data_IF_573460532190
#
_entry.id   IF_573460532190
#
_cell.length_a   1.000
_cell.length_b   1.000
_cell.length_c   1.000
_cell.angle_alpha   90.00
_cell.angle_beta   90.00
_cell.angle_gamma   90.00
#
_symmetry.space_group_name_H-M   'P 1'
#
loop_
_entity.id
_entity.type
_entity.pdbx_description
1 polymer ?
#
# COMPACT_ATOMS: atom_id res chain seq x y z
N UNK A 1 -62.72 -17.36 35.48
CA UNK A 1 -62.06 -16.21 35.74
C UNK A 1 -61.05 -15.90 34.65
N UNK A 2 -61.22 -15.46 33.57
CA UNK A 2 -62.02 -14.27 32.98
C UNK A 2 -60.74 -13.10 32.41
N UNK A 3 -60.63 -12.59 31.29
CA UNK A 3 -61.45 -12.93 30.41
C UNK A 3 -60.30 -12.80 28.83
N UNK A 4 -60.74 -13.42 27.76
CA UNK A 4 -60.67 -12.78 26.57
C UNK A 4 -61.81 -11.63 26.52
N UNK A 5 -61.25 -10.18 25.65
CA UNK A 5 -62.05 -9.35 24.68
C UNK A 5 -61.47 -9.04 22.94
N UNK A 6 -61.57 -10.18 21.82
CA UNK A 6 -61.75 -9.37 20.86
C UNK A 6 -62.62 -8.48 20.80
N UNK A 7 -62.79 -7.30 20.31
CA UNK A 7 -63.76 -6.75 19.88
C UNK A 7 -63.39 -6.29 17.95
N UNK A 8 -63.70 -6.60 17.05
CA UNK A 8 -64.32 -6.37 15.60
C UNK A 8 -65.59 -5.09 15.90
N UNK A 9 -65.28 -4.26 14.86
CA UNK A 9 -66.44 -3.35 14.27
C UNK A 9 -65.78 -1.90 13.72
N UNK A 10 -65.60 -1.52 12.31
CA UNK A 10 -66.59 -1.41 11.28
C UNK A 10 -67.94 -0.51 11.73
N UNK A 11 -67.25 0.59 10.37
CA UNK A 11 -68.67 1.17 10.48
C UNK A 11 -68.37 2.51 9.35
N UNK A 12 -68.50 2.69 7.89
CA UNK A 12 -69.22 3.53 7.11
C UNK A 12 -68.40 5.16 7.71
N UNK A 13 -67.77 6.10 6.56
CA UNK A 13 -69.13 6.07 5.50
C UNK A 13 -68.92 7.59 4.86
N UNK A 14 -67.96 8.20 4.30
CA UNK A 14 -68.14 9.48 3.99
C UNK A 14 -67.57 9.88 2.83
N UNK A 15 -68.79 10.04 1.77
CA UNK A 15 -68.12 10.83 0.63
C UNK A 15 -67.92 11.94 0.74
N UNK A 16 -66.55 12.70 -0.23
CA UNK A 16 -66.74 14.03 -0.82
C UNK A 16 -65.95 14.15 -2.06
N UNK A 17 -66.07 14.30 -3.11
CA UNK A 17 -65.51 14.70 -4.22
C UNK A 17 -64.75 15.89 -4.24
N UNK A 18 -63.19 15.93 -4.50
CA UNK A 18 -62.72 17.18 -5.35
C UNK A 18 -61.61 16.35 -6.23
N UNK A 19 -61.57 17.11 -7.20
CA UNK A 19 -60.16 17.19 -8.33
C UNK A 19 -59.43 17.72 -7.79
N UNK A 20 -58.00 17.29 -8.05
CA UNK A 20 -56.78 17.99 -7.72
C UNK A 20 -55.38 17.25 -7.66
N UNK A 21 -55.22 16.94 -9.05
CA UNK A 21 -53.18 16.78 -9.71
C UNK A 21 -52.37 16.16 -8.15
N UNK A 22 -51.85 14.94 -8.45
CA UNK A 22 -51.16 14.49 -7.98
C UNK A 22 -50.42 13.42 -9.00
N UNK A 23 -49.40 14.17 -9.96
CA UNK A 23 -48.81 14.05 -10.94
C UNK A 23 -47.83 13.84 -10.62
N UNK A 24 -46.68 12.93 -9.46
CA UNK A 24 -45.37 12.66 -9.23
C UNK A 24 -45.27 11.32 -8.27
N UNK A 25 -43.64 10.75 -8.61
CA UNK A 25 -43.42 9.60 -7.84
C UNK A 25 -43.97 8.28 -8.41
N UNK A 26 -43.71 7.71 -9.41
CA UNK A 26 -43.17 6.32 -9.67
C UNK A 26 -41.71 6.48 -9.95
N UNK A 27 -41.10 5.93 -8.93
CA UNK A 27 -39.33 5.86 -8.99
C UNK A 27 -39.30 4.64 -9.46
N UNK A 28 -39.16 4.19 -11.03
CA UNK A 28 -38.87 3.28 -11.53
C UNK A 28 -37.22 2.74 -11.15
N UNK A 29 -37.33 1.98 -10.03
CA UNK A 29 -36.32 0.94 -9.51
C UNK A 29 -36.33 -0.27 -10.88
N UNK A 30 -35.57 0.25 -11.47
CA UNK A 30 -35.23 -0.71 -12.66
C UNK A 30 -33.84 -1.61 -11.82
N UNK A 31 -34.20 -2.76 -11.06
CA UNK A 31 -32.70 -3.41 -10.63
C UNK A 31 -32.58 -4.45 -12.24
N UNK A 32 -31.61 -4.57 -12.35
CA UNK A 32 -30.94 -5.27 -13.35
C UNK A 32 -30.11 -6.54 -12.52
N UNK A 33 -31.08 -7.55 -12.59
CA UNK A 33 -30.11 -9.08 -12.39
C UNK A 33 -29.54 -9.38 -13.30
N UNK A 34 -28.25 -9.66 -13.12
CA UNK A 34 -27.84 -10.45 -14.19
C UNK A 34 -27.60 -12.24 -13.38
N UNK A 35 -28.35 -12.65 -14.21
CA UNK A 35 -28.21 -14.30 -13.89
C UNK A 35 -26.87 -14.51 -14.36
N UNK A 36 -26.02 -15.19 -13.22
CA UNK A 36 -25.02 -15.81 -13.04
C UNK A 36 -25.01 -17.36 -12.95
N UNK A 37 -24.79 -17.81 -14.52
CA UNK A 37 -24.62 -19.64 -14.44
C UNK A 37 -23.55 -19.73 -14.23
N UNK A 38 -23.31 -20.31 -13.16
CA UNK A 38 -21.98 -21.00 -12.45
C UNK A 38 -22.30 -22.43 -12.86
N UNK A 39 -21.07 -22.95 -13.90
CA UNK A 39 -20.85 -24.52 -13.85
C UNK A 39 -19.20 -24.04 -13.55
N UNK A 40 -19.29 -25.48 -12.52
CA UNK A 40 -18.50 -26.28 -12.26
C UNK A 40 -16.77 -26.37 -13.14
N UNK A 41 -16.24 -25.72 -12.91
CA UNK A 41 -14.85 -25.61 -13.78
C UNK A 41 -14.31 -24.52 -13.93
N UNK A 42 -13.77 -23.20 -13.26
CA UNK A 42 -13.22 -22.07 -13.16
C UNK A 42 -12.19 -21.96 -14.19
N UNK A 43 -12.38 -21.57 -15.32
CA UNK A 43 -11.57 -20.68 -16.14
C UNK A 43 -12.80 -19.79 -17.03
N UNK A 44 -12.64 -18.33 -16.78
CA UNK A 44 -13.42 -17.78 -18.02
C UNK A 44 -12.63 -17.07 -19.16
N UNK A 45 -12.81 -18.26 -20.10
CA UNK A 45 -11.95 -17.44 -21.41
C UNK A 45 -13.20 -16.97 -22.54
N UNK A 46 -12.85 -15.48 -22.25
CA UNK A 46 -13.58 -14.86 -23.23
C UNK A 46 -13.19 -15.12 -25.13
N UNK A 47 -14.27 -15.99 -25.33
CA UNK A 47 -14.06 -16.12 -26.73
C UNK A 47 -14.58 -15.47 -27.62
N UNK A 48 -13.81 -14.36 -27.73
CA UNK A 48 -14.75 -13.85 -28.62
C UNK A 48 -14.70 -14.73 -30.30
N UNK A 49 -15.60 -15.70 -30.17
CA UNK A 49 -15.60 -16.48 -31.55
C UNK A 49 -16.51 -15.85 -32.62
N UNK A 50 -15.71 -15.73 -33.91
CA UNK A 50 -16.15 -15.29 -34.83
C UNK A 50 -16.90 -16.12 -35.80
N UNK A 51 -17.84 -15.37 -36.14
CA UNK A 51 -19.67 -15.65 -36.75
C UNK A 51 -19.65 -17.08 -36.91
N UNK A 52 -20.49 -17.57 -35.79
CA UNK A 52 -21.38 -18.91 -36.44
C UNK A 52 -22.43 -19.07 -36.49
N UNK A 53 -22.77 -18.72 -38.22
CA UNK A 53 -24.01 -18.87 -38.93
C UNK A 53 -24.82 -20.68 -38.70
N UNK A 54 -25.73 -20.47 -37.46
CA UNK A 54 -26.17 -21.50 -37.82
C UNK A 54 -27.55 -21.75 -38.56
N UNK A 55 -27.73 -22.27 -39.75
CA UNK A 55 -28.87 -22.66 -40.74
C UNK A 55 -29.33 -23.07 -40.70
N UNK A 56 -30.52 -23.37 -39.65
CA UNK A 56 -31.85 -24.56 -39.56
C UNK A 56 -32.75 -24.36 -39.97
N UNK A 57 -33.18 -24.99 -41.26
CA UNK A 57 -34.25 -25.09 -42.25
C UNK A 57 -35.33 -25.61 -41.14
N UNK A 58 -35.92 -25.11 -40.31
CA UNK A 58 -37.27 -25.16 -40.64
C UNK A 58 -37.59 -24.15 -40.33
N UNK A 59 -38.91 -23.49 -40.25
CA UNK A 59 -40.40 -22.75 -40.02
C UNK A 59 -40.08 -21.94 -38.84
N UNK A 60 -40.32 -20.37 -38.92
CA UNK A 60 -41.31 -19.31 -38.50
C UNK A 60 -40.75 -19.08 -37.48
N UNK A 61 -39.98 -18.16 -37.01
CA UNK A 61 -40.40 -16.89 -36.03
C UNK A 61 -39.12 -16.32 -36.53
N UNK A 62 -39.06 -15.56 -37.64
CA UNK A 62 -37.60 -14.21 -37.63
C UNK A 62 -38.08 -13.23 -36.63
N UNK A 63 -38.26 -13.22 -35.81
CA UNK A 63 -38.86 -11.94 -35.17
C UNK A 63 -37.45 -11.04 -34.95
N UNK A 64 -36.60 -10.47 -35.93
CA UNK A 64 -35.50 -9.98 -36.09
C UNK A 64 -35.32 -9.03 -34.31
N UNK A 65 -34.69 -9.85 -33.53
CA UNK A 65 -34.15 -9.12 -32.51
C UNK A 65 -33.58 -8.11 -33.11
N UNK A 66 -34.18 -6.65 -33.18
CA UNK A 66 -33.46 -5.76 -33.33
C UNK A 66 -32.20 -5.59 -31.98
N UNK A 67 -31.05 -5.23 -32.92
CA UNK A 67 -29.82 -5.51 -31.97
C UNK A 67 -30.50 -4.31 -30.51
N UNK A 68 -30.15 -4.47 -29.77
CA UNK A 68 -30.64 -3.22 -29.01
C UNK A 68 -29.56 -1.97 -29.15
N UNK A 69 -29.48 -1.22 -30.00
CA UNK A 69 -28.77 -0.39 -29.96
C UNK A 69 -28.33 -0.11 -28.61
N UNK A 70 -26.87 -0.57 -28.42
CA UNK A 70 -26.44 -0.02 -27.13
C UNK A 70 -26.00 1.41 -27.05
N UNK A 71 -26.48 1.86 -26.22
CA UNK A 71 -26.83 2.95 -25.67
C UNK A 71 -25.67 3.75 -25.46
N UNK A 72 -25.10 4.56 -26.72
CA UNK A 72 -23.92 5.34 -26.20
C UNK A 72 -23.71 6.12 -25.67
N UNK A 73 -23.71 6.20 -24.19
CA UNK A 73 -23.72 6.92 -23.07
C UNK A 73 -22.22 7.89 -24.00
N UNK A 74 -23.18 9.40 -23.61
CA UNK A 74 -21.43 10.33 -23.77
C UNK A 74 -20.90 10.04 -22.45
N UNK A 75 -19.25 9.61 -22.98
CA UNK A 75 -18.22 9.68 -21.74
C UNK A 75 -18.51 10.91 -20.60
N UNK A 76 -18.76 12.29 -21.24
CA UNK A 76 -18.56 13.31 -20.74
C UNK A 76 -19.93 13.54 -19.68
N UNK A 77 -20.99 12.71 -19.31
CA UNK A 77 -21.69 12.68 -18.90
C UNK A 77 -21.97 11.75 -17.76
N UNK A 78 -20.89 11.22 -17.34
CA UNK A 78 -20.25 10.27 -16.61
C UNK A 78 -19.35 11.12 -15.27
N UNK A 79 -19.91 11.48 -14.13
CA UNK A 79 -19.22 12.87 -12.84
C UNK A 79 -18.10 11.93 -12.78
N UNK A 80 -17.74 11.00 -12.58
CA UNK A 80 -16.64 10.23 -12.16
C UNK A 80 -15.54 10.00 -13.57
N UNK A 81 -15.88 10.12 -14.40
CA UNK A 81 -14.93 10.31 -15.89
C UNK A 81 -14.34 11.71 -15.93
N UNK A 82 -15.73 12.84 -15.26
CA UNK A 82 -15.00 14.42 -15.15
C UNK A 82 -13.98 14.79 -14.18
N UNK A 83 -14.54 13.78 -12.93
CA UNK A 83 -14.13 14.05 -11.55
C UNK A 83 -12.29 13.71 -11.80
N UNK A 84 -12.43 12.40 -11.98
CA UNK A 84 -10.84 11.78 -12.45
C UNK A 84 -10.13 12.38 -13.25
N UNK A 85 -10.63 13.12 -14.51
CA UNK A 85 -10.44 13.75 -15.74
C UNK A 85 -9.76 15.09 -15.08
N UNK A 86 -10.74 15.98 -14.49
CA UNK A 86 -10.11 17.24 -13.89
C UNK A 86 -9.01 16.98 -12.73
N UNK A 87 -8.61 15.89 -11.73
CA UNK A 87 -8.30 15.90 -10.49
C UNK A 87 -6.54 15.28 -11.56
N UNK A 88 -6.51 14.21 -12.10
CA UNK A 88 -5.34 14.35 -12.92
C UNK A 88 -5.02 15.00 -13.85
N UNK A 89 -5.68 15.81 -14.24
CA UNK A 89 -4.82 16.73 -15.24
C UNK A 89 -4.50 18.25 -14.26
N UNK A 90 -4.60 18.11 -13.08
CA UNK A 90 -4.62 19.19 -12.10
C UNK A 90 -2.99 18.84 -11.42
N UNK A 91 -3.10 17.80 -11.02
CA UNK A 91 -2.21 17.16 -10.66
C UNK A 91 -0.56 16.66 -11.23
N UNK A 92 -1.33 16.34 -12.34
CA UNK A 92 0.09 16.70 -13.49
C UNK A 92 0.44 17.96 -14.02
N UNK A 93 -0.12 19.47 -13.75
CA UNK A 93 0.25 20.93 -14.22
C UNK A 93 1.46 20.74 -13.19
N UNK A 94 0.64 20.89 -11.52
CA UNK A 94 1.54 21.12 -10.63
C UNK A 94 3.14 20.28 -10.60
N UNK A 95 2.58 18.89 -10.57
CA UNK A 95 4.14 18.10 -10.33
C UNK A 95 4.87 18.32 -11.60
N UNK A 96 4.29 18.66 -12.78
CA UNK A 96 5.68 19.14 -13.85
C UNK A 96 5.57 20.48 -13.57
N UNK A 97 5.09 21.27 -12.79
CA UNK A 97 5.81 22.73 -11.73
C UNK A 97 6.79 22.46 -10.99
N UNK A 98 6.60 21.58 -10.20
CA UNK A 98 7.06 21.36 -8.72
C UNK A 98 8.46 20.38 -9.53
N UNK A 99 8.24 19.71 -10.34
CA UNK A 99 9.30 18.72 -10.51
C UNK A 99 10.66 19.69 -11.30
N UNK A 100 10.23 20.57 -12.40
CA UNK A 100 11.44 21.64 -12.95
C UNK A 100 11.83 22.52 -11.37
N UNK A 101 10.92 22.94 -10.70
CA UNK A 101 11.43 24.11 -9.48
C UNK A 101 12.52 23.26 -8.73
N UNK A 102 12.96 21.65 -8.15
CA UNK A 102 13.45 20.62 -8.10
C UNK A 102 14.51 20.69 -8.84
N UNK A 103 14.31 19.97 -9.85
CA UNK A 103 15.45 20.04 -10.67
C UNK A 103 16.52 20.99 -11.09
N UNK A 104 15.99 22.71 -11.13
CA UNK A 104 16.72 23.59 -11.03
C UNK A 104 17.59 24.13 -9.50
N UNK A 105 17.11 23.68 -8.20
CA UNK A 105 17.63 23.71 -6.68
C UNK A 105 18.80 22.18 -7.29
N UNK A 106 18.20 21.60 -7.46
CA UNK A 106 19.49 19.97 -7.65
C UNK A 106 20.61 20.32 -8.16
N UNK A 107 20.30 21.07 -9.33
CA UNK A 107 21.59 21.93 -10.16
C UNK A 107 22.14 22.56 -9.99
N UNK A 108 21.57 23.54 -9.10
CA UNK A 108 22.20 24.34 -8.37
C UNK A 108 23.25 24.18 -7.03
N UNK A 109 22.57 23.01 -6.36
CA UNK A 109 23.46 22.13 -5.21
C UNK A 109 24.53 21.48 -5.95
N UNK A 110 24.72 21.12 -7.14
CA UNK A 110 25.52 19.87 -7.68
C UNK A 110 26.68 21.52 -8.51
N UNK A 111 25.86 22.10 -8.92
CA UNK A 111 27.53 23.48 -9.13
C UNK A 111 27.55 24.70 -8.14
N UNK A 112 27.12 24.15 -7.15
CA UNK A 112 27.83 24.11 -5.27
C UNK A 112 28.71 23.60 -5.00
N UNK A 113 28.39 21.87 -5.71
CA UNK A 113 29.14 20.90 -5.07
C UNK A 113 30.64 20.87 -6.08
N UNK A 114 30.50 21.27 -6.82
CA UNK A 114 32.14 21.00 -8.23
C UNK A 114 32.68 22.38 -8.04
N UNK A 115 31.91 23.47 -7.33
CA UNK A 115 32.80 24.99 -6.77
C UNK A 115 33.84 24.67 -5.85
N UNK A 116 33.09 24.31 -4.72
CA UNK A 116 33.40 23.71 -3.19
C UNK A 116 34.59 22.49 -3.87
N UNK A 117 34.28 22.03 -4.29
CA UNK A 117 35.78 20.77 -4.81
C UNK A 117 36.79 21.37 -5.41
N UNK A 118 36.70 23.10 -6.08
CA UNK A 118 38.00 23.25 -6.79
C UNK A 118 38.56 24.44 -5.88
N UNK A 119 37.66 24.85 -5.02
CA UNK A 119 37.97 26.27 -4.36
C UNK A 119 38.50 26.42 -3.07
N UNK A 120 38.17 25.26 -2.01
CA UNK A 120 37.99 24.64 -0.82
C UNK A 120 39.12 23.60 -0.32
N UNK A 121 40.18 23.84 0.06
CA UNK A 121 41.05 22.63 0.45
C UNK A 121 40.27 21.72 1.38
N UNK A 122 39.92 22.78 2.19
CA UNK A 122 38.86 22.03 3.64
C UNK A 122 37.82 21.07 3.26
N UNK A 123 37.05 21.68 2.23
CA UNK A 123 35.87 20.68 1.50
C UNK A 123 36.36 19.36 1.04
N UNK A 124 37.65 19.49 0.44
CA UNK A 124 38.18 18.30 -0.60
C UNK A 124 38.90 17.46 1.06
N UNK A 125 39.19 17.91 1.95
CA UNK A 125 39.78 16.90 3.19
C UNK A 125 38.65 16.10 3.87
N UNK A 126 37.35 16.42 3.70
CA UNK A 126 36.16 15.79 4.06
C UNK A 126 35.88 14.58 3.43
N UNK A 127 34.87 13.58 3.93
CA UNK A 127 34.76 12.44 3.46
C UNK A 127 33.62 12.65 2.44
N UNK A 128 33.57 11.75 1.28
CA UNK A 128 32.73 11.99 0.10
C UNK A 128 30.92 12.02 0.79
N UNK A 129 31.00 11.51 1.44
CA UNK A 129 29.46 11.24 2.40
C UNK A 129 29.42 12.69 2.86
N UNK A 130 29.81 13.25 3.64
CA UNK A 130 30.05 14.38 3.94
C UNK A 130 30.22 15.74 3.31
N UNK A 131 30.96 15.41 2.42
CA UNK A 131 30.88 16.31 0.97
C UNK A 131 29.57 16.52 0.17
N UNK A 132 29.04 15.04 0.01
CA UNK A 132 27.69 14.88 -0.88
C UNK A 132 26.16 15.80 -0.25
N UNK A 133 26.61 15.18 1.51
CA UNK A 133 25.42 15.84 2.37
C UNK A 133 25.27 16.97 2.73
N UNK A 134 26.50 17.60 2.15
CA UNK A 134 26.60 19.08 3.17
C UNK A 134 26.29 20.01 2.11
N UNK A 135 25.90 19.73 0.62
CA UNK A 135 26.54 20.31 -0.54
C UNK A 135 24.54 19.96 -1.18
N UNK A 136 24.44 19.07 -1.93
CA UNK A 136 23.41 17.99 -2.35
C UNK A 136 22.38 18.05 -1.28
N UNK A 137 22.75 16.89 0.16
CA UNK A 137 21.84 16.45 0.65
C UNK A 137 21.19 15.04 0.62
N UNK A 138 20.05 14.57 1.16
CA UNK A 138 19.72 13.37 0.72
C UNK A 138 18.19 13.73 0.15
N UNK A 139 17.60 14.76 0.53
CA UNK A 139 16.26 14.95 0.18
C UNK A 139 16.12 15.83 -0.62
N UNK A 140 16.95 16.31 -1.56
CA UNK A 140 16.66 16.86 -3.02
C UNK A 140 16.89 15.40 -3.87
N UNK A 141 17.58 14.52 -4.01
CA UNK A 141 17.39 13.21 -4.83
C UNK A 141 15.98 12.61 -4.87
N UNK A 142 15.60 12.40 -3.48
CA UNK A 142 14.48 12.02 -3.20
C UNK A 142 13.35 12.50 -3.49
N UNK A 143 13.47 14.11 -3.58
CA UNK A 143 12.07 14.63 -4.11
C UNK A 143 12.08 14.62 -5.51
N UNK A 144 13.23 14.67 -6.54
CA UNK A 144 13.16 14.15 -7.53
C UNK A 144 12.64 12.76 -8.26
N UNK A 145 12.77 11.71 -7.17
CA UNK A 145 12.28 10.99 -7.35
C UNK A 145 10.86 10.62 -7.07
N UNK A 146 10.52 11.46 -6.17
CA UNK A 146 8.87 11.48 -5.74
C UNK A 146 8.34 12.17 -6.66
N UNK A 147 8.87 12.93 -7.24
CA UNK A 147 8.09 14.19 -8.67
C UNK A 147 7.98 12.82 -9.73
N UNK A 148 8.90 11.79 -10.13
CA UNK A 148 8.66 11.51 -11.20
C UNK A 148 7.83 10.21 -11.06
N UNK A 149 7.51 9.89 -9.83
CA UNK A 149 6.13 9.07 -9.50
C UNK A 149 4.99 9.31 -9.33
N UNK A 150 5.14 10.35 -9.05
CA UNK A 150 3.70 11.39 -8.91
C UNK A 150 3.20 11.95 -10.13
N UNK A 151 4.43 12.31 -11.35
CA UNK A 151 4.08 12.48 -12.89
C UNK A 151 3.35 11.36 -13.41
N UNK A 152 4.39 10.31 -13.03
CA UNK A 152 3.90 8.41 -13.48
C UNK A 152 2.04 8.67 -13.05
N UNK A 153 1.73 8.48 -11.78
CA UNK A 153 0.54 8.19 -11.40
C UNK A 153 -0.65 9.19 -11.83
N UNK A 154 -0.35 10.51 -11.89
CA UNK A 154 -1.06 11.34 -12.80
C UNK A 154 -1.46 11.07 -14.12
N UNK A 155 -0.28 10.28 -14.89
CA UNK A 155 -0.69 10.07 -16.49
C UNK A 155 -1.14 9.19 -16.35
N UNK A 156 -1.14 8.21 -15.68
CA UNK A 156 -1.70 6.66 -15.33
C UNK A 156 -3.25 7.30 -14.91
N UNK A 157 -3.62 8.22 -14.09
CA UNK A 157 -4.76 8.73 -13.65
C UNK A 157 -5.73 9.34 -15.05
N UNK A 158 -5.11 9.50 -15.62
CA UNK A 158 -5.34 10.78 -17.18
C UNK A 158 -6.05 9.59 -18.03
N UNK A 159 -4.80 8.66 -18.85
CA UNK A 159 -5.32 6.93 -19.20
C UNK A 159 -6.18 6.37 -18.67
N UNK A 160 -6.16 6.19 -17.63
CA UNK A 160 -7.84 5.37 -16.92
C UNK A 160 -9.03 5.88 -17.01
N UNK A 161 -8.87 7.11 -17.18
CA UNK A 161 -10.15 8.15 -17.29
C UNK A 161 -10.45 7.94 -18.95
N UNK A 162 -9.46 7.73 -19.59
CA UNK A 162 -10.23 7.72 -21.13
C UNK A 162 -10.59 6.06 -21.67
N UNK A 163 -10.56 5.14 -20.56
CA UNK A 163 -10.49 3.36 -20.90
C UNK A 163 -11.95 3.30 -19.92
N UNK A 164 -12.02 3.61 -19.10
CA UNK A 164 -12.90 3.43 -18.13
C UNK A 164 -14.74 3.22 -18.05
N UNK A 165 -15.12 2.43 -17.12
CA UNK A 165 -16.22 2.35 -17.15
C UNK A 165 -16.99 2.32 -15.49
N UNK A 166 -16.00 2.11 -14.31
CA UNK A 166 -16.66 2.08 -13.15
C UNK A 166 -15.43 2.14 -12.31
N UNK A 167 -14.11 1.49 -12.31
CA UNK A 167 -13.23 1.88 -11.42
C UNK A 167 -11.94 1.90 -11.58
N UNK A 168 -10.98 2.22 -10.74
CA UNK A 168 -9.57 2.22 -11.03
C UNK A 168 -8.55 1.25 -11.77
N UNK A 169 -8.08 1.14 -12.51
CA UNK A 169 -7.05 0.09 -12.28
C UNK A 169 -6.16 -0.53 -11.41
N UNK A 170 -5.97 -1.48 -11.11
CA UNK A 170 -4.91 -2.26 -10.07
C UNK A 170 -3.62 -1.48 -9.91
N UNK A 171 -2.85 -1.64 -11.38
CA UNK A 171 -1.38 -0.81 -11.87
C UNK A 171 -1.29 0.65 -11.05
N UNK A 172 -2.42 1.33 -11.26
CA UNK A 172 -2.48 2.85 -11.41
C UNK A 172 -3.02 2.80 -9.71
N UNK A 173 -3.37 2.46 -9.30
CA UNK A 173 -3.72 2.24 -7.49
C UNK A 173 -2.00 1.73 -6.90
N UNK A 174 -1.84 0.58 -7.24
CA UNK A 174 -0.22 0.42 -6.99
C UNK A 174 0.84 1.63 -6.70
N UNK A 175 1.20 2.06 -8.11
CA UNK A 175 1.88 3.58 -8.12
C UNK A 175 1.11 4.72 -7.64
N UNK A 176 -0.32 4.96 -7.40
CA UNK A 176 -0.78 6.27 -6.83
C UNK A 176 -0.56 5.59 -5.44
N UNK A 177 -0.68 5.26 -4.30
CA UNK A 177 -0.05 4.45 -3.38
C UNK A 177 1.32 4.47 -2.94
N UNK A 178 2.14 4.09 -4.23
CA UNK A 178 4.04 4.09 -3.65
C UNK A 178 4.08 5.83 -3.77
N UNK A 179 3.09 6.84 -4.97
CA UNK A 179 4.04 7.79 -5.35
C UNK A 179 3.50 8.89 -3.52
N UNK A 180 2.59 9.04 -3.17
CA UNK A 180 1.68 9.25 -1.82
C UNK A 180 2.63 8.79 -0.77
N UNK A 181 3.04 7.75 -0.73
CA UNK A 181 3.91 6.78 0.61
C UNK A 181 5.26 7.94 0.38
N UNK A 182 6.18 7.79 -0.83
CA UNK A 182 6.82 8.53 -1.18
C UNK A 182 6.70 10.34 -0.34
N UNK A 183 5.50 10.36 -1.28
CA UNK A 183 5.69 12.08 -0.60
C UNK A 183 4.94 12.99 0.96
N UNK A 184 4.38 11.91 1.38
CA UNK A 184 4.06 11.80 3.24
C UNK A 184 5.86 11.66 3.51
N UNK A 185 6.54 11.10 2.39
CA UNK A 185 7.99 10.55 3.80
C UNK A 185 8.60 11.94 3.36
N UNK A 186 8.82 12.11 1.99
CA UNK A 186 9.47 13.63 1.62
C UNK A 186 8.80 14.90 2.15
N UNK A 187 7.87 14.64 2.66
CA UNK A 187 7.06 15.56 4.28
C UNK A 187 7.60 16.60 5.26
N UNK A 188 8.58 15.32 5.75
CA UNK A 188 9.50 14.84 6.83
C UNK A 188 10.61 15.84 6.53
N UNK A 189 10.77 16.42 5.73
CA UNK A 189 12.01 17.18 4.97
C UNK A 189 11.22 18.81 5.85
N UNK A 190 10.20 19.33 5.97
CA UNK A 190 9.52 20.15 6.02
C UNK A 190 9.48 20.63 7.61
N UNK A 191 10.06 19.31 8.81
CA UNK A 191 10.24 19.56 10.16
C UNK A 191 11.80 20.24 10.14
N UNK A 192 12.06 19.94 9.28
CA UNK A 192 13.96 21.27 9.75
C UNK A 192 13.26 22.78 10.22
N UNK A 193 12.15 23.06 9.89
CA UNK A 193 12.02 24.20 10.69
C UNK A 193 11.96 24.49 12.09
N UNK A 194 11.85 23.21 12.47
CA UNK A 194 11.56 22.65 14.00
C UNK A 194 12.47 22.28 14.65
N UNK A 195 14.00 21.94 14.80
CA UNK A 195 15.04 21.89 14.83
C UNK A 195 14.61 20.66 16.31
N UNK A 196 13.76 20.52 16.88
CA UNK A 196 13.20 19.32 18.14
C UNK A 196 12.67 17.98 17.15
N UNK A 197 11.79 18.52 16.43
CA UNK A 197 11.05 17.37 15.55
C UNK A 197 12.22 16.85 14.70
N UNK A 198 13.06 18.13 14.15
CA UNK A 198 14.09 17.54 12.78
C UNK A 198 14.84 16.06 13.71
N UNK A 199 15.04 16.55 15.16
CA UNK A 199 15.88 15.86 15.91
C UNK A 199 15.72 14.55 15.74
N UNK A 200 14.30 14.11 15.63
CA UNK A 200 13.96 12.78 15.35
C UNK A 200 14.41 12.11 13.94
N UNK A 201 14.29 12.71 12.83
CA UNK A 201 14.60 12.59 11.49
C UNK A 201 15.84 11.92 11.72
N UNK A 202 16.92 12.99 12.45
CA UNK A 202 18.17 12.34 12.02
C UNK A 202 18.66 11.52 12.58
N UNK A 203 17.90 11.23 13.95
CA UNK A 203 17.67 9.98 15.00
C UNK A 203 17.43 8.65 14.33
N UNK A 204 16.37 8.62 13.22
CA UNK A 204 15.82 7.81 12.51
C UNK A 204 16.75 7.29 11.19
N UNK A 205 17.27 8.12 10.68
CA UNK A 205 18.18 8.31 9.74
C UNK A 205 19.46 7.70 10.27
N UNK A 206 19.45 7.87 10.83
CA UNK A 206 21.23 7.28 11.62
C UNK A 206 21.03 5.91 12.22
N UNK A 207 19.63 5.61 13.17
CA UNK A 207 19.53 4.33 13.68
C UNK A 207 19.22 3.28 12.17
N UNK A 208 18.41 3.77 11.08
CA UNK A 208 17.96 3.20 9.81
C UNK A 208 19.46 2.45 9.23
N UNK A 209 20.21 3.56 9.08
CA UNK A 209 21.77 2.68 8.56
C UNK A 209 22.65 1.34 9.47
N UNK A 210 22.29 1.63 10.69
CA UNK A 210 22.91 0.85 11.61
C UNK A 210 21.74 -0.21 11.96
N UNK A 211 20.29 -0.38 11.52
CA UNK A 211 19.41 -1.18 11.71
C UNK A 211 19.84 -1.78 10.39
N UNK A 212 19.89 -1.79 9.24
CA UNK A 212 20.27 -2.35 7.91
C UNK A 212 21.91 -3.30 8.04
N UNK A 213 22.51 -2.95 8.48
CA UNK A 213 23.74 -2.96 9.36
C UNK A 213 23.47 -4.68 10.28
N UNK A 214 22.52 -4.74 11.16
CA UNK A 214 22.34 -5.16 11.93
C UNK A 214 21.19 -6.67 11.00
N UNK A 215 20.59 -6.11 10.15
CA UNK A 215 19.58 -6.85 9.33
C UNK A 215 20.74 -7.48 8.11
N UNK A 216 21.50 -6.96 7.77
CA UNK A 216 22.80 -7.83 6.95
C UNK A 216 23.44 -8.74 7.79
N UNK A 217 23.38 -8.70 9.20
CA UNK A 217 24.61 -9.75 10.16
C UNK A 217 23.19 -11.19 10.13
N UNK A 218 22.00 -10.67 10.76
CA UNK A 218 20.71 -11.44 10.89
C UNK A 218 20.73 -12.28 10.00
N UNK A 219 20.69 -12.07 8.67
CA UNK A 219 19.84 -12.62 7.20
C UNK A 219 20.69 -14.44 6.84
N UNK A 220 22.07 -14.27 7.48
CA UNK A 220 22.77 -15.39 6.84
C UNK A 220 21.66 -16.43 8.35
N UNK A 221 21.43 -16.29 9.48
CA UNK A 221 20.78 -16.93 10.39
C UNK A 221 19.56 -17.55 10.22
N UNK A 222 18.71 -16.47 9.86
CA UNK A 222 17.30 -16.76 9.29
C UNK A 222 17.10 -17.29 8.32
N UNK A 223 18.34 -17.39 7.21
CA UNK A 223 18.62 -18.41 6.37
C UNK A 223 18.93 -19.39 6.23
N UNK A 224 19.91 -19.95 7.37
CA UNK A 224 19.96 -21.04 8.19
C UNK A 224 18.48 -22.08 8.71
N UNK A 225 18.20 -20.95 9.53
CA UNK A 225 16.79 -21.40 10.36
C UNK A 225 15.78 -21.53 9.24
N UNK A 226 15.92 -21.17 7.76
CA UNK A 226 15.01 -21.50 7.01
C UNK A 226 15.14 -22.60 6.00
N UNK A 227 16.31 -22.81 6.18
CA UNK A 227 17.01 -24.37 5.78
C UNK A 227 16.30 -25.35 6.21
N UNK A 228 17.06 -25.26 7.42
CA UNK A 228 16.61 -26.56 8.42
C UNK A 228 15.26 -26.63 8.28
N UNK A 229 14.29 -25.34 8.54
CA UNK A 229 12.87 -26.00 8.32
C UNK A 229 12.59 -26.90 6.85
N UNK A 230 12.99 -26.12 5.65
CA UNK A 230 12.70 -27.07 4.68
C UNK A 230 13.00 -28.79 4.71
N UNK A 231 14.49 -28.84 5.52
CA UNK A 231 15.23 -29.86 5.71
C UNK A 231 13.91 -31.24 6.64
N UNK A 232 13.76 -30.65 7.44
CA UNK A 232 13.07 -30.98 8.62
C UNK A 232 11.68 -31.40 8.25
N UNK A 233 10.88 -30.32 7.65
CA UNK A 233 9.42 -30.45 7.31
C UNK A 233 8.94 -30.39 5.79
N UNK A 234 10.01 -30.25 5.17
CA UNK A 234 9.56 -30.11 3.74
C UNK A 234 8.31 -31.05 2.84
N UNK A 235 8.49 -31.95 3.66
CA UNK A 235 7.28 -33.15 3.04
C UNK A 235 5.92 -32.82 3.66
N UNK A 236 5.93 -32.21 5.01
CA UNK A 236 4.98 -32.08 5.95
C UNK A 236 4.04 -30.31 5.72
N UNK A 237 5.08 -29.52 5.82
CA UNK A 237 4.71 -28.16 6.25
C UNK A 237 4.19 -27.20 5.07
N UNK A 238 3.23 -27.00 4.47
CA UNK A 238 2.48 -26.24 3.98
C UNK A 238 3.55 -25.12 3.57
N UNK A 239 3.91 -24.60 4.66
CA UNK A 239 4.68 -23.31 4.69
C UNK A 239 6.32 -23.24 3.69
N UNK A 240 6.45 -24.53 4.09
CA UNK A 240 8.00 -25.30 4.05
C UNK A 240 7.81 -25.01 2.34
N UNK A 241 6.39 -25.34 1.15
CA UNK A 241 6.87 -25.48 -0.01
C UNK A 241 7.34 -23.85 -1.08
N UNK A 242 7.21 -22.57 -0.02
CA UNK A 242 7.39 -21.43 -0.90
C UNK A 242 8.39 -20.86 0.72
N UNK A 243 9.93 -20.34 -0.02
CA UNK A 243 10.78 -19.93 0.80
C UNK A 243 10.06 -18.50 1.18
N UNK A 244 9.34 -17.45 0.31
CA UNK A 244 8.49 -16.53 1.09
C UNK A 244 7.43 -16.50 2.15
N UNK A 245 7.05 -17.65 1.67
CA UNK A 245 5.89 -17.93 3.09
C UNK A 245 6.50 -18.22 3.93
N UNK A 246 7.75 -19.38 4.10
CA UNK A 246 8.24 -19.34 5.31
C UNK A 246 9.31 -17.85 5.89
N UNK A 247 9.69 -17.13 4.98
CA UNK A 247 10.48 -16.03 5.51
C UNK A 247 9.33 -15.22 6.07
N UNK A 248 7.92 -14.81 5.70
CA UNK A 248 7.13 -14.34 6.32
C UNK A 248 6.90 -14.45 7.72
N UNK A 249 6.90 -15.94 7.35
CA UNK A 249 6.11 -16.35 8.60
C UNK A 249 7.06 -16.31 9.96
N UNK A 250 8.32 -16.30 9.76
CA UNK A 250 9.53 -16.77 10.46
C UNK A 250 9.69 -15.15 10.92
N UNK A 251 9.26 -13.82 9.71
CA UNK A 251 9.33 -12.63 10.35
C UNK A 251 8.30 -12.28 11.45
N UNK A 252 7.01 -12.83 11.16
CA UNK A 252 5.84 -12.78 11.50
C UNK A 252 6.09 -13.08 13.39
N UNK A 253 6.59 -14.21 13.52
CA UNK A 253 7.24 -14.90 15.04
C UNK A 253 8.28 -13.60 15.94
N UNK A 254 9.14 -13.29 14.41
CA UNK A 254 10.20 -12.21 15.42
C UNK A 254 9.38 -11.32 16.31
N UNK A 255 8.16 -11.08 15.46
CA UNK A 255 7.62 -9.56 15.86
C UNK A 255 6.50 -10.26 16.89
N UNK A 256 6.58 -11.48 17.41
CA UNK A 256 5.43 -12.24 18.23
C UNK A 256 3.81 -12.33 17.55
N UNK A 257 4.50 -12.59 16.42
CA UNK A 257 2.49 -12.99 15.98
C UNK A 257 2.51 -14.33 15.44
N UNK A 258 1.35 -14.64 15.42
CA UNK A 258 1.16 -15.81 15.09
C UNK A 258 1.89 -17.08 15.57
N UNK A 259 2.60 -17.08 16.74
CA UNK A 259 3.62 -18.04 16.56
C UNK A 259 2.65 -19.74 17.43
N UNK A 260 1.27 -19.64 17.56
CA UNK A 260 0.55 -20.49 17.52
C UNK A 260 0.34 -21.04 16.37
N UNK A 261 -0.42 -20.16 15.00
CA UNK A 261 -0.43 -21.19 13.73
C UNK A 261 0.82 -21.42 13.21
N UNK A 262 2.10 -20.75 13.63
CA UNK A 262 3.55 -21.11 12.94
C UNK A 262 3.73 -22.85 13.69
N UNK A 263 3.60 -23.39 15.13
CA UNK A 263 3.29 -24.36 15.14
C UNK A 263 2.68 -25.43 14.69
N UNK A 264 1.39 -24.77 14.20
CA UNK A 264 0.41 -25.79 13.66
C UNK A 264 0.51 -25.81 12.20
N UNK A 265 1.71 -25.06 11.40
CA UNK A 265 1.85 -25.00 9.84
C UNK A 265 3.38 -25.97 9.70
N UNK A 266 3.82 -26.81 10.64
CA UNK A 266 4.42 -27.37 11.10
C UNK A 266 4.18 -28.93 11.55
N UNK A 267 2.63 -29.50 11.35
CA UNK A 267 2.68 -30.66 12.01
C UNK A 267 1.22 -31.18 11.22
N UNK A 268 1.63 -32.66 10.71
CA UNK A 268 1.06 -33.48 10.22
C UNK A 268 -0.41 -33.65 11.24
N UNK A 269 0.12 -33.74 12.54
CA UNK A 269 -1.08 -34.25 14.00
C UNK A 269 -0.48 -35.62 14.41
N UNK A 270 1.04 -35.76 13.46
CA UNK A 270 1.54 -37.31 14.12
C UNK A 270 2.52 -36.85 15.31
N UNK A 271 2.39 -38.00 16.01
CA UNK A 271 3.54 -37.72 17.37
C UNK A 271 4.87 -37.10 17.19
N UNK A 272 5.39 -37.62 16.11
CA UNK A 272 6.84 -37.13 15.93
C UNK A 272 6.63 -35.96 15.45
N UNK A 273 6.02 -35.64 14.46
CA UNK A 273 5.73 -34.31 14.44
C UNK A 273 5.47 -33.21 14.74
N UNK A 274 4.35 -33.40 15.88
CA UNK A 274 4.25 -32.38 17.11
C UNK A 274 5.45 -32.57 17.72
N UNK A 275 5.97 -32.99 18.19
CA UNK A 275 6.83 -33.02 19.07
C UNK A 275 8.24 -32.21 18.61
N UNK A 276 8.60 -32.66 17.44
CA UNK A 276 9.81 -31.83 16.53
C UNK A 276 9.42 -30.81 16.10
N UNK A 277 8.08 -30.39 15.68
CA UNK A 277 7.35 -29.05 15.78
C UNK A 277 7.76 -28.21 16.85
N UNK A 278 7.29 -28.65 17.74
CA UNK A 278 6.82 -28.08 19.82
C UNK A 278 8.75 -27.65 19.99
N UNK A 279 9.82 -28.42 19.31
CA UNK A 279 11.14 -28.07 19.73
C UNK A 279 11.75 -27.04 18.44
N UNK A 280 11.24 -26.92 17.27
CA UNK A 280 11.61 -26.44 16.26
C UNK A 280 11.44 -24.98 16.47
N UNK A 281 10.04 -24.76 16.32
CA UNK A 281 9.01 -23.71 16.83
C UNK A 281 9.41 -22.64 17.81
N UNK A 282 9.95 -23.20 19.62
CA UNK A 282 10.16 -23.10 20.53
C UNK A 282 11.49 -22.36 20.03
N UNK A 283 12.79 -23.24 19.40
CA UNK A 283 14.21 -22.35 19.47
C UNK A 283 14.10 -21.60 18.27
N UNK A 284 13.17 -21.47 17.64
CA UNK A 284 13.08 -20.99 15.81
C UNK A 284 12.49 -19.26 16.74
N UNK A 285 11.52 -19.52 17.79
CA UNK A 285 10.61 -17.91 18.47
C UNK A 285 11.81 -17.70 19.41
N UNK A 286 12.64 -18.54 20.58
CA UNK A 286 13.34 -17.53 21.38
C UNK A 286 14.49 -17.05 20.54
N UNK A 287 15.18 -17.81 19.49
CA UNK A 287 16.15 -17.31 18.76
C UNK A 287 15.58 -16.06 17.69
N UNK A 288 14.70 -16.12 16.71
CA UNK A 288 14.16 -15.10 16.46
C UNK A 288 13.83 -13.74 17.23
N UNK A 289 13.12 -13.73 18.07
CA UNK A 289 12.50 -12.57 19.47
C UNK A 289 14.23 -12.29 20.21
N UNK A 290 15.18 -13.16 20.65
CA UNK A 290 15.91 -12.68 21.26
C UNK A 290 17.30 -11.98 20.53
N UNK A 291 17.66 -12.36 19.47
CA UNK A 291 18.26 -11.78 18.44
C UNK A 291 17.80 -10.71 17.86
N UNK A 292 16.76 -10.50 17.26
CA UNK A 292 15.83 -9.17 17.08
C UNK A 292 15.49 -8.42 18.16
N UNK A 293 15.10 -8.87 19.52
CA UNK A 293 14.56 -7.54 20.56
C UNK A 293 15.90 -7.46 21.08
N UNK A 294 17.34 -8.01 21.56
CA UNK A 294 18.22 -7.63 22.10
C UNK A 294 19.66 -7.12 21.09
N UNK A 295 19.38 -7.33 19.85
CA UNK A 295 20.31 -6.65 19.09
C UNK A 295 19.91 -5.33 18.40
N UNK A 296 18.48 -4.58 18.23
CA UNK A 296 17.95 -3.81 18.27
C UNK A 296 17.88 -2.78 19.33
N UNK A 297 17.17 -3.39 19.92
CA UNK A 297 17.79 -2.60 21.71
C UNK A 297 19.11 -2.40 22.29
N UNK A 298 19.93 -3.10 22.17
CA UNK A 298 21.40 -2.17 22.36
C UNK A 298 21.64 -1.69 21.07
N UNK A 299 21.63 -1.86 19.89
CA UNK A 299 21.88 -0.56 18.90
C UNK A 299 20.98 0.42 19.07
N UNK A 300 19.81 0.70 19.63
CA UNK A 300 19.17 2.17 19.77
C UNK A 300 19.77 2.48 20.75
N UNK A 301 20.05 1.96 21.63
CA UNK A 301 20.60 2.55 23.38
C UNK A 301 22.21 3.15 22.84
N UNK A 302 22.78 2.20 21.64
CA UNK A 302 24.36 2.92 22.01
C UNK A 302 24.35 4.16 21.05
N UNK A 303 23.14 4.12 20.28
CA UNK A 303 22.90 5.42 19.04
C UNK A 303 22.43 6.57 20.19
N UNK A 304 21.82 6.31 20.95
CA UNK A 304 21.15 7.41 21.95
C UNK A 304 22.59 7.95 23.01
N UNK A 305 23.75 7.02 23.34
CA UNK A 305 24.46 7.38 24.27
C UNK A 305 25.40 8.06 23.44
N UNK A 306 25.65 7.23 22.21
CA UNK A 306 27.08 8.13 21.36
C UNK A 306 26.87 9.23 20.84
N UNK A 307 25.28 9.49 19.97
CA UNK A 307 24.78 10.85 18.78
C UNK A 307 23.74 11.96 19.46
N UNK A 308 23.43 11.41 20.45
CA UNK A 308 22.09 12.18 21.15
C UNK A 308 22.07 12.34 22.51
N UNK A 309 23.13 11.99 23.28
CA UNK A 309 23.40 12.52 24.53
C UNK A 309 24.35 13.72 24.79
N UNK A 310 25.49 13.46 23.99
CA UNK A 310 25.74 14.97 24.18
C UNK A 310 25.31 16.00 23.71
N UNK A 311 24.74 16.22 22.98
CA UNK A 311 23.21 17.00 21.99
C UNK A 311 22.61 17.77 23.50
N UNK A 312 22.09 16.85 24.53
CA UNK A 312 21.38 16.90 25.26
C UNK A 312 22.13 17.93 26.64
N UNK A 313 23.11 16.75 27.12
CA UNK A 313 23.66 17.43 28.21
C UNK A 313 24.93 18.26 27.89
N UNK A 314 25.46 18.60 26.50
CA UNK A 314 26.08 20.06 25.96
C UNK A 314 25.69 21.13 25.95
N UNK A 315 24.31 21.38 26.66
CA UNK A 315 23.01 22.46 27.04
C UNK A 315 23.43 22.67 28.94
N UNK A 316 23.89 21.99 29.67
CA UNK A 316 23.63 21.65 30.60
C UNK A 316 25.03 22.46 31.11
N UNK A 317 26.01 22.18 30.66
CA UNK A 317 27.37 22.36 31.31
C UNK A 317 27.36 24.42 30.47
N UNK A 318 26.54 24.78 29.97
CA UNK A 318 26.83 26.38 29.28
C UNK A 318 25.88 27.07 30.23
N UNK A 319 24.97 26.34 31.10
CA UNK A 319 24.09 27.33 31.84
C UNK A 319 24.26 26.94 33.60
N UNK A 320 25.66 26.19 34.19
CA UNK A 320 26.06 26.13 35.13
C UNK A 320 27.40 26.95 35.13
N UNK A 321 27.75 27.51 33.70
CA UNK A 321 29.14 28.24 33.58
C UNK A 321 28.98 29.74 33.50
N UNK A 322 27.44 29.94 33.90
CA UNK A 322 26.90 31.31 33.42
C UNK A 322 26.46 31.83 35.03
#
# INVERSE_FOLDING_TARGET
MNDQKIINKGGLGGKDNINGKVQRDLIENKKYYFDYETKPDGINFFNRSKDTIFINQNNRFTKSVKASVIPKFKREDLSFYQKLLKHGTFLLEISILDFFAILFSLFKAFALHMKLMQTSSQYEDLSPYEQFHSTIGFWQPLSVITEIFVICSASLLISDSQTFTQYISLNTQLVFGFSAFLSISTAAQWLHFLPSCYCLVLIIRHAFGKLINVMVGIAPIVISIALVAVFLFGFVGEITESMVKLLESILSVTFGDMISDFYLAFTDGSYIYNILSFIFVSICTATAMWLFFTSFTAQMTSIYLEKVSHIIMGKKKKKDDE
#
